data_IF_770514317735
#
_entry.id   IF_770514317735
#
_cell.length_a   1.000
_cell.length_b   1.000
_cell.length_c   1.000
_cell.angle_alpha   90.00
_cell.angle_beta   90.00
_cell.angle_gamma   90.00
#
_symmetry.space_group_name_H-M   'P 1'
#
loop_
_entity.id
_entity.type
_entity.pdbx_description
1 polymer ?
#
# COMPACT_ATOMS: atom_id res chain seq x y z
N UNK A 1 0.46 7.45 -2.04
CA UNK A 1 -0.32 8.79 -1.90
C UNK A 1 -1.32 8.16 -1.29
N UNK A 2 -2.03 8.57 -0.28
CA UNK A 2 -3.11 8.76 -0.01
C UNK A 2 -4.63 9.76 -1.03
N UNK A 3 -5.10 8.77 -1.86
CA UNK A 3 -5.75 8.84 -3.03
C UNK A 3 -6.88 10.15 -2.47
N UNK A 4 -6.88 11.22 -2.91
CA UNK A 4 -7.75 12.37 -3.03
C UNK A 4 -8.96 12.32 -3.41
N UNK A 5 -9.21 10.93 -4.61
CA UNK A 5 -10.41 10.82 -5.14
C UNK A 5 -9.98 8.93 -4.90
N UNK A 6 -11.49 8.43 -4.56
CA UNK A 6 -11.67 7.17 -3.83
C UNK A 6 -11.46 6.05 -5.36
N UNK A 7 -10.73 5.39 -5.36
CA UNK A 7 -10.58 4.23 -6.73
C UNK A 7 -11.99 3.70 -6.89
N UNK A 8 -12.76 3.93 -8.15
CA UNK A 8 -13.39 3.30 -8.62
C UNK A 8 -13.38 2.62 -9.82
N UNK A 9 -12.84 1.51 -9.80
CA UNK A 9 -12.62 0.40 -10.73
C UNK A 9 -13.80 -0.43 -11.22
N UNK A 10 -14.05 -0.24 -12.88
CA UNK A 10 -15.22 -0.93 -13.46
C UNK A 10 -14.62 -2.41 -14.15
N UNK A 11 -13.97 -3.51 -13.46
CA UNK A 11 -13.53 -4.54 -13.69
C UNK A 11 -14.44 -5.14 -14.97
N UNK A 12 -16.00 -5.12 -14.87
CA UNK A 12 -16.93 -5.69 -15.96
C UNK A 12 -16.64 -4.99 -17.76
N UNK A 13 -16.20 -3.89 -17.30
CA UNK A 13 -15.67 -2.93 -18.67
C UNK A 13 -14.73 -3.03 -18.91
N UNK A 14 -13.74 -3.55 -18.09
CA UNK A 14 -12.15 -3.10 -18.11
C UNK A 14 -11.52 -1.96 -18.11
N UNK A 15 -12.43 -0.82 -17.09
CA UNK A 15 -12.05 -0.01 -16.90
C UNK A 15 -11.56 0.45 -15.39
N UNK A 16 -9.76 -0.01 -15.27
CA UNK A 16 -9.06 -0.08 -14.05
C UNK A 16 -7.75 0.46 -14.29
N UNK A 17 -7.90 0.84 -15.08
CA UNK A 17 -6.36 1.35 -15.90
C UNK A 17 -5.65 2.23 -14.25
N UNK A 18 -6.19 3.17 -13.72
CA UNK A 18 -5.74 3.83 -12.56
C UNK A 18 -5.70 3.52 -11.52
N UNK A 19 -6.38 2.31 -11.03
CA UNK A 19 -6.08 0.93 -10.35
C UNK A 19 -4.98 -0.07 -10.23
N UNK A 20 -4.57 -0.30 -11.92
CA UNK A 20 -3.65 -0.81 -11.85
C UNK A 20 -2.28 -0.06 -11.81
N UNK A 21 -2.06 1.25 -12.06
CA UNK A 21 -1.20 1.84 -12.40
C UNK A 21 -0.56 2.50 -11.14
N UNK A 22 -1.92 2.66 -10.33
CA UNK A 22 -1.33 2.84 -8.99
C UNK A 22 -0.39 2.32 -8.11
N UNK A 23 -0.73 0.98 -8.17
CA UNK A 23 0.11 0.15 -7.86
C UNK A 23 1.85 -0.36 -7.88
N UNK A 24 1.53 0.76 -9.04
CA UNK A 24 3.42 0.70 -9.23
C UNK A 24 3.84 1.97 -8.82
N UNK A 25 3.04 2.98 -9.28
CA UNK A 25 3.29 4.32 -8.95
C UNK A 25 3.50 4.52 -6.92
N UNK A 26 2.90 4.06 -6.31
CA UNK A 26 2.56 4.23 -4.94
C UNK A 26 3.89 3.44 -4.29
N UNK A 27 4.23 1.71 -4.82
CA UNK A 27 5.09 1.01 -4.23
C UNK A 27 6.83 1.61 -5.28
N UNK A 28 6.56 2.50 -5.84
CA UNK A 28 7.92 3.52 -6.82
C UNK A 28 8.79 2.39 -7.61
N UNK A 29 7.62 1.41 -8.75
CA UNK A 29 8.12 0.32 -9.21
C UNK A 29 7.81 1.08 -10.65
N UNK A 30 7.27 2.05 -10.69
CA UNK A 30 6.66 2.49 -12.55
C UNK A 30 8.13 2.69 -13.57
N UNK A 31 9.07 2.61 -13.19
CA UNK A 31 10.45 2.92 -13.66
C UNK A 31 11.89 1.65 -13.15
N UNK A 32 11.28 1.16 -12.58
CA UNK A 32 12.09 -0.17 -11.75
C UNK A 32 11.96 -1.54 -12.61
N UNK A 33 13.27 -1.85 -12.43
CA UNK A 33 13.25 -3.10 -13.32
C UNK A 33 12.87 -4.65 -12.51
N UNK A 34 12.23 -4.20 -11.41
CA UNK A 34 11.50 -5.12 -10.70
C UNK A 34 9.95 -5.04 -10.31
N UNK A 35 9.73 -5.71 -11.45
CA UNK A 35 8.29 -5.58 -11.32
C UNK A 35 7.39 -6.30 -10.68
N UNK A 36 6.10 -5.85 -10.24
CA UNK A 36 5.00 -6.68 -9.00
C UNK A 36 4.79 -7.47 -9.72
N UNK A 37 5.19 -8.61 -11.04
CA UNK A 37 4.64 -9.66 -11.65
C UNK A 37 2.82 -9.88 -11.68
N UNK A 38 2.17 -8.64 -12.11
CA UNK A 38 1.46 -9.15 -11.90
C UNK A 38 0.69 -7.73 -13.27
N UNK A 39 0.15 -8.67 -14.29
CA UNK A 39 -0.23 -8.10 -15.56
C UNK A 39 -1.60 -7.24 -15.44
N UNK A 40 -1.83 -6.43 -16.48
CA UNK A 40 -3.39 -6.04 -16.42
C UNK A 40 -4.46 -6.65 -16.16
N UNK A 41 -4.30 -8.35 -17.24
CA UNK A 41 -5.45 -8.94 -17.21
C UNK A 41 -5.54 -9.85 -15.89
N UNK A 42 -4.46 -9.97 -15.06
CA UNK A 42 -3.84 -10.83 -13.49
C UNK A 42 -4.74 -9.79 -12.34
N UNK A 43 -4.86 -8.52 -12.70
CA UNK A 43 -4.92 -7.72 -11.64
C UNK A 43 -6.63 -7.60 -11.68
N UNK A 44 -7.43 -7.91 -12.42
CA UNK A 44 -8.59 -7.98 -12.69
C UNK A 44 -8.62 -9.28 -12.58
N UNK A 45 -8.28 -10.09 -12.46
CA UNK A 45 -8.61 -12.35 -12.35
C UNK A 45 -8.42 -11.95 -10.95
N UNK A 46 -8.24 -11.58 -9.86
CA UNK A 46 -8.17 -11.48 -8.42
C UNK A 46 -6.85 -10.92 -7.50
N UNK A 47 -5.60 -10.74 -8.54
CA UNK A 47 -4.97 -10.04 -8.05
C UNK A 47 -4.88 -8.76 -7.89
N UNK A 48 -5.96 -8.17 -7.71
CA UNK A 48 -6.42 -6.70 -6.80
C UNK A 48 -5.51 -6.28 -5.67
N UNK A 49 -4.58 -5.35 -6.10
CA UNK A 49 -3.70 -4.87 -4.74
C UNK A 49 -3.58 -3.66 -4.87
N UNK A 50 -3.88 -2.68 -3.74
CA UNK A 50 -3.75 -1.66 -3.36
C UNK A 50 -2.43 -1.06 -2.27
N UNK A 51 -1.80 -0.14 -3.50
CA UNK A 51 -0.66 0.01 -2.63
C UNK A 51 -0.80 1.56 -1.73
N UNK A 52 -0.75 2.30 -1.40
CA UNK A 52 -0.66 3.08 0.03
C UNK A 52 0.32 3.92 0.53
N UNK A 53 0.89 4.81 0.05
CA UNK A 53 2.57 4.97 0.68
C UNK A 53 2.25 6.21 1.48
N UNK A 54 2.74 6.27 3.18
CA UNK A 54 2.20 6.72 4.05
C UNK A 54 3.03 7.80 4.33
N UNK A 55 4.57 7.64 3.61
CA UNK A 55 5.46 8.88 4.26
C UNK A 55 5.64 10.02 3.72
N UNK A 56 5.68 11.11 4.38
CA UNK A 56 4.95 12.50 3.94
C UNK A 56 6.56 12.63 2.53
N UNK A 57 7.75 12.49 3.21
CA UNK A 57 8.45 12.13 2.15
C UNK A 57 8.79 12.03 0.46
N UNK A 58 7.84 10.68 0.67
CA UNK A 58 8.52 9.95 -0.57
C UNK A 58 9.22 9.08 -0.71
N UNK A 59 10.26 9.68 0.26
CA UNK A 59 11.72 9.17 0.54
C UNK A 59 11.94 7.54 0.55
N UNK A 60 11.05 6.37 -0.33
CA UNK A 60 11.12 5.23 -0.03
C UNK A 60 12.49 4.33 -0.78
N UNK A 61 13.44 3.66 0.09
CA UNK A 61 14.87 3.32 0.03
C UNK A 61 15.76 4.60 0.01
N UNK A 62 15.21 5.51 0.78
CA UNK A 62 16.51 6.70 0.96
C UNK A 62 16.90 6.71 2.06
N UNK A 63 17.87 7.55 2.41
CA UNK A 63 18.85 7.00 4.17
C UNK A 63 17.79 8.51 5.71
N UNK A 64 16.97 9.02 4.35
CA UNK A 64 16.69 9.84 4.89
C UNK A 64 15.18 9.08 5.85
N UNK A 65 14.96 9.64 6.81
CA UNK A 65 13.88 8.94 8.36
C UNK A 65 12.90 10.30 8.53
N UNK A 66 11.42 10.09 8.04
CA UNK A 66 10.91 11.21 8.20
C UNK A 66 10.02 10.59 10.07
N UNK A 67 9.97 11.46 10.84
CA UNK A 67 9.35 11.38 11.88
C UNK A 67 8.36 10.93 12.32
N UNK A 68 8.29 9.88 13.30
CA UNK A 68 7.41 9.11 13.73
C UNK A 68 6.22 9.67 13.68
N UNK A 69 5.11 9.14 13.29
CA UNK A 69 3.91 9.75 13.45
C UNK A 69 3.04 8.44 13.73
N UNK A 70 2.21 8.60 15.12
CA UNK A 70 0.95 8.10 15.04
C UNK A 70 -0.21 8.55 14.76
N UNK A 71 -1.44 7.30 14.29
CA UNK A 71 -2.51 7.67 14.22
C UNK A 71 -3.68 6.54 13.81
N UNK A 72 -4.74 6.71 13.73
CA UNK A 72 -5.55 5.68 13.11
C UNK A 72 -5.75 5.86 11.29
N UNK A 73 -5.99 4.76 10.90
CA UNK A 73 -6.07 4.39 9.23
C UNK A 73 -7.94 3.76 9.45
N UNK A 74 -8.40 4.14 8.75
CA UNK A 74 -9.61 3.77 7.90
C UNK A 74 -9.75 3.51 6.43
N UNK A 75 -9.98 2.05 6.43
CA UNK A 75 -10.26 0.99 5.40
C UNK A 75 -11.70 1.27 4.77
N UNK A 76 -12.35 2.27 4.06
CA UNK A 76 -13.69 2.33 3.67
C UNK A 76 -13.73 1.60 2.26
N UNK A 77 -14.45 0.40 2.12
CA UNK A 77 -14.88 -0.67 0.94
C UNK A 77 -15.97 -0.41 0.51
N UNK A 78 -16.78 -0.78 -0.92
CA UNK A 78 -18.06 -0.57 -1.38
C UNK A 78 -18.11 -1.43 -2.38
N UNK A 79 -18.54 -2.64 -2.05
CA UNK A 79 -18.57 -3.53 -3.67
C UNK A 79 -19.80 -3.27 -4.49
N UNK A 80 -19.29 -3.18 -5.87
CA UNK A 80 -20.69 -2.97 -6.70
C UNK A 80 -22.07 -3.77 -6.82
N UNK A 81 -21.41 -4.96 -6.51
CA UNK A 81 -22.97 -6.05 -5.98
C UNK A 81 -22.53 -6.91 -4.98
N UNK A 82 -23.73 -7.31 -4.53
CA UNK A 82 -23.72 -8.21 -2.90
C UNK A 82 -22.61 -9.48 -3.24
N UNK A 83 -21.96 -9.49 -2.05
CA UNK A 83 -20.98 -10.20 -2.12
C UNK A 83 -21.60 -11.99 -2.08
N UNK A 84 -21.49 -12.88 -3.03
CA UNK A 84 -22.08 -14.21 -2.55
C UNK A 84 -20.96 -14.99 -1.16
N UNK A 85 -20.51 -14.56 -0.52
CA UNK A 85 -19.55 -15.02 0.33
C UNK A 85 -18.98 -14.01 1.48
N UNK A 86 -18.58 -14.54 2.39
CA UNK A 86 -17.94 -13.73 2.94
C UNK A 86 -16.47 -13.86 2.89
N UNK A 87 -16.15 -12.84 2.69
CA UNK A 87 -14.47 -12.45 1.98
C UNK A 87 -13.62 -11.94 3.31
N UNK A 88 -12.36 -12.13 2.98
CA UNK A 88 -11.50 -11.07 4.08
C UNK A 88 -10.67 -10.12 3.18
N UNK A 89 -10.16 -9.68 3.94
CA UNK A 89 -9.54 -8.05 3.58
C UNK A 89 -7.70 -8.42 4.07
N UNK A 90 -7.29 -8.76 3.89
CA UNK A 90 -5.78 -8.84 4.17
C UNK A 90 -5.14 -7.35 3.80
N UNK A 91 -4.27 -6.94 4.85
CA UNK A 91 -3.53 -5.72 4.91
C UNK A 91 -1.94 -6.27 5.22
N UNK A 92 -1.16 -5.35 4.41
CA UNK A 92 0.13 -5.37 4.85
C UNK A 92 0.82 -3.89 5.07
N UNK A 93 1.14 -3.79 6.15
CA UNK A 93 2.30 -2.88 6.18
C UNK A 93 3.68 -3.09 6.52
N UNK A 94 4.45 -2.23 5.83
CA UNK A 94 5.80 -2.28 5.78
C UNK A 94 6.15 -0.45 6.60
N UNK A 95 7.24 -0.57 7.53
CA UNK A 95 7.53 0.95 8.16
C UNK A 95 8.40 0.57 8.71
N UNK A 96 9.43 1.31 9.04
CA UNK A 96 10.83 1.70 9.64
C UNK A 96 10.03 1.71 11.54
N UNK A 97 11.31 0.85 12.14
CA UNK A 97 11.14 1.04 13.60
C UNK A 97 12.46 1.97 14.07
N UNK A 98 12.88 2.36 15.26
CA UNK A 98 13.91 2.50 15.98
C UNK A 98 13.62 1.13 17.24
N UNK A 99 15.40 0.94 16.95
CA UNK A 99 15.81 0.21 18.42
C UNK A 99 17.18 1.05 18.97
N UNK A 100 16.67 1.29 20.25
CA UNK A 100 17.62 2.01 20.97
C UNK A 100 18.47 1.26 21.68
N UNK A 101 19.87 1.36 22.60
CA UNK A 101 20.41 0.29 22.48
C UNK A 101 21.98 1.46 23.77
N UNK A 102 21.15 1.40 24.94
CA UNK A 102 21.85 2.53 25.65
C UNK A 102 23.10 1.28 26.30
N UNK A 103 24.19 2.34 26.86
CA UNK A 103 25.48 1.72 27.35
C UNK A 103 25.34 0.90 28.51
N UNK A 104 23.47 0.59 29.04
CA UNK A 104 24.16 -0.44 29.99
C UNK A 104 23.84 -1.96 29.14
N UNK A 105 23.00 -1.62 27.92
CA UNK A 105 22.85 -3.01 26.87
C UNK A 105 21.25 -3.13 26.92
N UNK A 106 20.28 -2.22 27.47
CA UNK A 106 18.97 -2.40 27.33
C UNK A 106 18.56 -1.50 26.01
N UNK A 107 17.75 -2.58 25.89
CA UNK A 107 16.91 -2.59 24.49
C UNK A 107 15.72 -2.34 24.16
N UNK A 108 15.49 -0.56 24.31
CA UNK A 108 13.91 0.03 23.61
C UNK A 108 13.62 0.01 22.36
N UNK A 109 12.98 0.01 21.73
CA UNK A 109 11.33 -0.10 20.67
C UNK A 109 10.52 0.77 20.26
N UNK A 110 10.03 1.39 19.74
CA UNK A 110 9.00 2.02 19.71
C UNK A 110 7.76 1.93 18.78
N UNK A 111 7.60 0.47 19.37
CA UNK A 111 5.97 -0.12 19.26
C UNK A 111 5.89 -1.43 20.62
#
# INVERSE_FOLDING_TARGET
MIPAIPFQPNFENNLYTRSYLSLFTDLNRFHNAQNININYEEYKGGYSLYAVYLTPDLAFGECHTSVNRTGNITIDLKFALPLPETVSLIVYAQYRNTIEIDKSRNVFRDY
#
